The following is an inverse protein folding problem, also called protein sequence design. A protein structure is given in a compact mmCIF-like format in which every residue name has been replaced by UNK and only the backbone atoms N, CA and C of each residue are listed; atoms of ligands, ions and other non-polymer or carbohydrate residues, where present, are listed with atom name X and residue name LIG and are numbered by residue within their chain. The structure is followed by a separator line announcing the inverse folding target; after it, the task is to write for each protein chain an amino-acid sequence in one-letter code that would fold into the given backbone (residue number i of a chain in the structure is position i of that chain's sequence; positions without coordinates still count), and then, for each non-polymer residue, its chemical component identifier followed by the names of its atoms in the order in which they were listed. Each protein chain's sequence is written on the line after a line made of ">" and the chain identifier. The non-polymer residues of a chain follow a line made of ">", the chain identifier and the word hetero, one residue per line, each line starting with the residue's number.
data_IF_907187147611
#
_entry.id   IF_907187147611
#
_cell.length_a   1.000
_cell.length_b   1.000
_cell.length_c   1.000
_cell.angle_alpha   90.00
_cell.angle_beta   90.00
_cell.angle_gamma   90.00
#
_symmetry.space_group_name_H-M   'P 1'
#
loop_
_entity.id
_entity.type
_entity.pdbx_description
1 polymer ?
#
# COMPACT_ATOMS: atom_id res chain seq x y z
N UNK A 1 15.45 -33.85 4.16
CA UNK A 1 14.83 -32.40 4.85
C UNK A 1 13.62 -32.00 3.84
N UNK A 2 12.46 -31.90 4.60
CA UNK A 2 11.39 -31.53 3.97
C UNK A 2 11.05 -30.03 2.96
N UNK A 3 10.81 -29.52 2.01
CA UNK A 3 10.62 -28.71 1.51
C UNK A 3 10.57 -27.59 1.88
N UNK A 4 10.58 -26.37 1.87
CA UNK A 4 10.14 -25.22 2.90
C UNK A 4 9.43 -24.19 1.22
N UNK A 5 8.24 -24.11 1.85
CA UNK A 5 7.39 -22.95 1.09
C UNK A 5 7.06 -21.96 1.91
N UNK A 6 7.83 -21.11 1.19
CA UNK A 6 7.65 -19.55 1.92
C UNK A 6 6.40 -19.22 0.89
N UNK A 7 5.61 -18.50 1.39
CA UNK A 7 4.39 -17.31 0.80
C UNK A 7 3.31 -16.49 1.06
N UNK A 8 3.18 -15.54 0.41
CA UNK A 8 2.86 -14.26 0.68
C UNK A 8 1.87 -14.11 2.02
N UNK A 9 2.04 -13.91 2.86
CA UNK A 9 0.91 -13.66 3.77
C UNK A 9 -0.02 -13.07 3.93
N UNK A 10 -1.56 -13.58 4.69
CA UNK A 10 -2.65 -12.61 4.64
C UNK A 10 -3.15 -12.35 3.32
N UNK A 11 -3.02 -13.14 2.46
CA UNK A 11 -3.38 -13.12 0.83
C UNK A 11 -4.27 -13.94 0.73
N UNK A 12 -5.56 -14.05 0.44
CA UNK A 12 -6.13 -15.32 -0.63
C UNK A 12 -5.30 -16.02 -1.86
N UNK A 13 -4.31 -15.68 -2.50
CA UNK A 13 -3.39 -15.10 -3.38
C UNK A 13 -1.98 -16.45 -3.00
N UNK A 14 -1.25 -15.51 -2.07
CA UNK A 14 -0.57 -16.18 -1.17
C UNK A 14 -1.10 -17.65 -0.52
N UNK A 15 -1.90 -17.63 -0.19
CA UNK A 15 -1.95 -19.31 0.86
C UNK A 15 -2.58 -20.04 -0.25
N UNK A 16 -3.46 -19.64 -1.28
CA UNK A 16 -3.94 -20.49 -2.46
C UNK A 16 -2.75 -21.11 -3.08
N UNK A 17 -1.55 -20.25 -3.47
CA UNK A 17 -0.24 -21.21 -4.05
C UNK A 17 0.07 -21.85 -2.90
N UNK A 18 -0.11 -21.31 -1.41
CA UNK A 18 0.63 -22.54 -0.95
C UNK A 18 0.08 -23.62 -0.97
N UNK A 19 -1.27 -23.68 -0.80
CA UNK A 19 -2.41 -24.76 -0.82
C UNK A 19 -1.83 -25.98 -1.80
N UNK A 20 -1.56 -25.17 -3.42
CA UNK A 20 -1.24 -25.68 -4.45
C UNK A 20 -0.06 -26.72 -3.50
N UNK A 21 1.50 -26.14 -3.48
CA UNK A 21 2.54 -26.52 -2.95
C UNK A 21 1.89 -27.70 -1.94
N UNK A 22 1.12 -27.57 -1.11
CA UNK A 22 0.79 -28.37 -0.12
C UNK A 22 -0.06 -29.95 -1.17
N UNK A 23 -0.58 -29.66 -1.70
CA UNK A 23 -1.33 -30.41 -2.66
C UNK A 23 -0.58 -31.28 -3.43
N UNK A 24 0.16 -31.14 -4.26
CA UNK A 24 1.28 -31.55 -5.69
C UNK A 24 2.25 -32.17 -4.55
N UNK A 25 2.72 -31.72 -3.48
CA UNK A 25 3.83 -32.48 -2.85
C UNK A 25 4.00 -33.04 -1.54
N UNK A 26 2.31 -33.30 -1.12
CA UNK A 26 2.24 -34.09 0.32
C UNK A 26 2.19 -33.23 1.22
N UNK A 27 0.99 -33.45 2.15
CA UNK A 27 1.79 -32.08 3.30
C UNK A 27 2.61 -32.42 4.65
N UNK A 28 3.03 -33.75 4.46
CA UNK A 28 3.89 -34.38 5.34
C UNK A 28 5.07 -34.42 4.64
N UNK A 29 5.24 -33.76 3.29
CA UNK A 29 6.81 -33.41 2.81
C UNK A 29 7.37 -31.59 2.97
N UNK A 30 6.20 -30.96 3.52
CA UNK A 30 6.67 -29.46 3.03
C UNK A 30 6.36 -28.77 4.30
N UNK A 31 7.28 -28.08 5.01
CA UNK A 31 7.00 -27.11 5.91
C UNK A 31 6.74 -25.87 5.24
N UNK A 32 5.58 -24.85 5.71
CA UNK A 32 5.16 -23.27 5.49
C UNK A 32 5.61 -22.80 6.61
N UNK A 33 6.07 -20.72 5.90
CA UNK A 33 6.38 -20.37 6.46
C UNK A 33 5.73 -18.70 5.47
N UNK A 34 4.80 -17.98 6.26
CA UNK A 34 4.63 -17.03 6.00
C UNK A 34 5.45 -15.51 6.15
N UNK A 35 5.51 -15.31 4.99
CA UNK A 35 6.78 -14.14 4.26
C UNK A 35 5.94 -12.89 4.35
N UNK A 36 6.86 -11.82 5.03
CA UNK A 36 6.12 -10.49 5.16
C UNK A 36 7.35 -9.85 4.41
N UNK A 37 6.79 -8.82 3.43
CA UNK A 37 7.88 -7.68 3.18
C UNK A 37 8.40 -6.92 4.26
N UNK A 38 9.98 -6.34 4.13
CA UNK A 38 10.91 -6.26 4.85
C UNK A 38 11.01 -7.01 6.20
N UNK A 39 10.79 -7.98 6.53
CA UNK A 39 10.58 -9.38 7.35
C UNK A 39 12.12 -10.41 6.76
N UNK A 40 12.96 -10.67 8.01
CA UNK A 40 13.90 -11.37 7.52
C UNK A 40 13.21 -13.02 6.86
N UNK A 41 14.00 -13.25 5.83
CA UNK A 41 13.76 -14.80 5.85
C UNK A 41 14.32 -15.92 6.90
N UNK A 42 13.56 -16.78 6.91
CA UNK A 42 13.78 -18.11 7.60
C UNK A 42 14.89 -18.49 7.27
N UNK A 43 15.52 -19.82 7.98
CA UNK A 43 16.29 -20.91 7.89
C UNK A 43 16.37 -21.44 6.71
N UNK A 44 17.28 -21.51 5.25
CA UNK A 44 16.66 -22.10 4.46
C UNK A 44 17.95 -23.17 4.34
N UNK A 45 18.71 -23.48 5.42
CA UNK A 45 20.10 -24.56 5.19
C UNK A 45 20.17 -25.98 4.82
N UNK A 46 20.22 -26.09 3.31
CA UNK A 46 20.01 -27.47 2.93
C UNK A 46 18.99 -27.59 2.47
N UNK A 47 17.90 -26.98 2.09
CA UNK A 47 16.55 -27.18 2.02
C UNK A 47 16.60 -27.07 0.32
N UNK A 48 15.38 -27.68 -0.61
CA UNK A 48 14.54 -27.04 -1.23
C UNK A 48 13.74 -26.33 -0.57
N UNK A 49 13.81 -24.74 -1.52
CA UNK A 49 12.85 -23.77 -0.99
C UNK A 49 12.50 -22.99 -2.39
N UNK A 50 10.48 -23.04 -2.17
CA UNK A 50 9.63 -22.56 -3.14
C UNK A 50 9.49 -21.63 -2.52
N UNK A 51 9.07 -20.53 -3.22
CA UNK A 51 8.78 -19.17 -2.77
C UNK A 51 7.59 -18.86 -3.87
N UNK A 52 6.13 -18.46 -3.40
CA UNK A 52 5.32 -18.68 -4.42
C UNK A 52 4.34 -17.17 -4.07
N UNK A 53 3.70 -16.21 -4.66
CA UNK A 53 2.99 -15.46 -4.84
C UNK A 53 4.13 -14.31 -4.03
N UNK A 54 5.62 -14.27 -3.32
CA UNK A 54 6.19 -13.69 -3.14
C UNK A 54 7.84 -13.23 -3.73
N UNK A 55 8.61 -12.56 -3.24
CA UNK A 55 9.83 -12.20 -3.61
C UNK A 55 10.31 -11.62 -2.97
N UNK A 56 11.73 -11.90 -2.03
CA UNK A 56 12.66 -11.24 -1.66
C UNK A 56 13.59 -10.46 -2.61
N UNK A 57 14.21 -9.37 -1.60
CA UNK A 57 15.11 -8.46 -3.23
C UNK A 57 16.58 -9.27 -3.25
N UNK A 58 16.91 -8.98 -4.59
CA UNK A 58 17.64 -9.82 -5.45
C UNK A 58 18.49 -10.11 -4.48
N UNK A 59 19.62 -9.01 -3.47
CA UNK A 59 20.55 -9.49 -2.80
C UNK A 59 21.20 -10.43 -1.85
N UNK A 60 18.92 -10.68 -1.13
CA UNK A 60 19.00 -11.93 0.21
C UNK A 60 18.64 -13.20 -0.93
N UNK A 61 18.02 -13.11 -1.73
CA UNK A 61 18.09 -14.05 -2.78
C UNK A 61 19.35 -14.82 -2.84
N UNK A 62 20.54 -13.64 -3.26
CA UNK A 62 21.63 -14.36 -3.82
C UNK A 62 22.53 -15.33 -2.66
N UNK A 63 22.47 -14.83 -1.24
CA UNK A 63 22.63 -14.65 -0.20
C UNK A 63 21.81 -16.54 0.43
N UNK A 64 20.93 -16.25 0.39
CA UNK A 64 19.95 -17.87 0.28
C UNK A 64 20.01 -18.54 -0.63
N UNK A 65 20.40 -18.26 -1.57
CA UNK A 65 20.88 -19.53 -2.93
C UNK A 65 22.15 -20.06 -2.46
N UNK A 66 22.85 -19.52 -1.93
CA UNK A 66 24.66 -20.11 -1.17
C UNK A 66 24.12 -21.19 0.14
N UNK A 67 23.24 -21.10 0.88
CA UNK A 67 22.56 -21.70 2.01
C UNK A 67 21.33 -22.96 1.48
N UNK A 68 20.76 -22.87 0.79
CA UNK A 68 19.43 -23.73 0.47
C UNK A 68 20.00 -24.84 -0.55
N UNK A 69 19.65 -26.02 -0.41
CA UNK A 69 19.75 -26.88 -1.95
C UNK A 69 19.01 -26.17 -3.40
N UNK A 70 18.11 -25.72 -3.41
CA UNK A 70 17.51 -24.91 -4.33
C UNK A 70 16.58 -24.13 -3.85
N UNK A 71 16.15 -22.73 -4.50
CA UNK A 71 15.13 -21.58 -4.71
C UNK A 71 14.43 -21.81 -6.01
N UNK A 72 13.26 -21.82 -5.91
CA UNK A 72 12.24 -21.57 -7.04
C UNK A 72 11.42 -20.72 -6.62
N UNK A 73 11.28 -19.84 -7.25
CA UNK A 73 10.20 -18.68 -7.38
C UNK A 73 9.06 -18.35 -8.25
N UNK A 74 7.91 -18.66 -7.97
CA UNK A 74 6.86 -18.55 -8.45
C UNK A 74 6.49 -17.13 -8.08
N UNK A 75 6.19 -16.42 -9.13
CA UNK A 75 5.29 -15.13 -8.84
C UNK A 75 5.06 -14.28 -9.93
N UNK A 76 4.15 -13.22 -9.69
CA UNK A 76 3.47 -12.20 -10.41
C UNK A 76 3.53 -10.60 -10.33
N UNK A 77 4.14 -10.37 -9.46
CA UNK A 77 4.57 -9.33 -8.98
C UNK A 77 5.35 -8.86 -9.87
N UNK A 78 4.60 -7.61 -10.64
CA UNK A 78 5.64 -6.71 -11.74
C UNK A 78 7.03 -6.10 -11.50
N UNK A 79 7.01 -5.23 -9.64
CA UNK A 79 8.10 -4.81 -9.77
C UNK A 79 8.70 -5.99 -9.20
N UNK A 80 8.57 -6.86 -8.61
CA UNK A 80 9.58 -8.51 -8.30
C UNK A 80 10.48 -9.12 -9.93
N UNK A 81 9.14 -9.22 -10.92
CA UNK A 81 10.01 -9.69 -12.28
C UNK A 81 10.74 -8.49 -13.08
N UNK A 82 10.98 -7.30 -12.72
CA UNK A 82 11.67 -6.51 -12.98
C UNK A 82 12.81 -6.50 -12.28
N UNK A 83 12.88 -6.56 -10.98
CA UNK A 83 14.08 -6.75 -9.82
C UNK A 83 14.77 -7.79 -9.92
N UNK A 84 14.25 -8.80 -10.69
CA UNK A 84 14.91 -10.33 -10.57
C UNK A 84 15.01 -10.63 -11.99
N UNK A 85 14.97 -9.81 -12.83
CA UNK A 85 15.05 -10.08 -13.84
C UNK A 85 16.82 -10.81 -14.47
N UNK A 86 17.51 -10.70 -13.45
CA UNK A 86 18.99 -11.82 -14.00
C UNK A 86 19.08 -12.44 -12.80
N UNK A 87 17.99 -13.27 -12.17
CA UNK A 87 17.95 -14.43 -12.02
C UNK A 87 17.58 -15.59 -13.28
N UNK A 88 18.10 -16.70 -13.35
CA UNK A 88 17.90 -17.41 -14.46
C UNK A 88 16.38 -18.09 -14.15
N UNK A 89 15.67 -18.13 -15.53
CA UNK A 89 14.28 -18.75 -15.56
C UNK A 89 14.49 -19.91 -15.25
N UNK A 90 13.07 -20.78 -14.34
CA UNK A 90 13.17 -21.47 -14.37
C UNK A 90 12.69 -22.87 -15.63
N UNK A 91 13.16 -23.99 -15.58
CA UNK A 91 12.16 -25.28 -16.46
C UNK A 91 10.74 -24.40 -16.57
N UNK A 92 9.90 -25.13 -17.23
CA UNK A 92 8.90 -25.28 -17.94
C UNK A 92 7.70 -25.39 -16.56
N UNK A 93 8.07 -26.55 -16.01
CA UNK A 93 7.48 -26.88 -15.07
C UNK A 93 7.85 -27.44 -13.75
N UNK A 94 7.48 -27.88 -12.75
CA UNK A 94 7.58 -28.62 -11.40
C UNK A 94 8.56 -30.07 -11.83
N UNK A 95 7.64 -30.81 -12.60
CA UNK A 95 8.34 -31.73 -13.25
C UNK A 95 9.96 -31.96 -13.74
N UNK A 96 10.20 -30.99 -14.58
CA UNK A 96 11.52 -30.63 -14.86
C UNK A 96 12.49 -30.19 -14.16
N UNK A 97 12.24 -28.99 -13.24
CA UNK A 97 12.56 -28.51 -12.35
C UNK A 97 13.32 -29.53 -11.13
N UNK A 98 11.84 -30.19 -10.84
CA UNK A 98 12.72 -31.12 -9.39
C UNK A 98 13.80 -31.94 -10.03
N UNK A 99 13.93 -32.59 -10.93
CA UNK A 99 15.58 -33.15 -11.35
C UNK A 99 16.60 -32.37 -11.78
N UNK A 100 16.16 -30.90 -11.88
CA UNK A 100 17.36 -30.11 -12.59
C UNK A 100 18.90 -30.06 -11.62
N UNK A 101 19.44 -29.22 -12.30
CA UNK A 101 20.77 -28.94 -11.68
C UNK A 101 20.95 -27.35 -10.95
N UNK A 102 19.62 -26.73 -11.71
CA UNK A 102 19.17 -25.50 -11.51
C UNK A 102 19.12 -24.65 -9.69
N UNK A 103 19.95 -24.45 -9.16
CA UNK A 103 20.19 -23.58 -7.80
C UNK A 103 19.09 -22.58 -7.93
N UNK A 104 18.94 -22.11 -8.60
CA UNK A 104 18.32 -20.78 -8.42
C UNK A 104 17.23 -21.02 -9.53
N UNK A 105 15.96 -20.56 -9.83
CA UNK A 105 15.14 -20.34 -10.93
C UNK A 105 13.99 -19.56 -10.56
N UNK A 106 13.41 -18.71 -11.57
CA UNK A 106 11.99 -17.73 -11.24
C UNK A 106 11.19 -18.05 -12.73
N UNK A 107 9.70 -18.00 -12.07
CA UNK A 107 8.62 -18.19 -12.72
C UNK A 107 7.83 -16.78 -12.70
N UNK A 108 7.99 -16.23 -13.95
CA UNK A 108 7.19 -15.03 -13.65
C UNK A 108 6.13 -14.64 -14.61
N UNK A 109 4.43 -14.45 -13.85
CA UNK A 109 3.93 -14.28 -15.51
C UNK A 109 2.44 -13.21 -14.93
N UNK A 110 2.62 -12.15 -15.52
CA UNK A 110 1.76 -11.19 -14.94
C UNK A 110 0.65 -11.05 -15.39
N UNK A 111 0.01 -12.46 -16.13
CA UNK A 111 -1.24 -12.74 -16.64
C UNK A 111 -2.30 -13.19 -15.59
N UNK A 112 -1.30 -14.44 -14.85
CA UNK A 112 -1.91 -15.23 -13.74
C UNK A 112 -1.33 -15.16 -12.68
N UNK A 113 -2.49 -14.69 -11.14
CA UNK A 113 -2.08 -15.36 -10.04
C UNK A 113 -1.52 -16.25 -9.31
N UNK A 114 -0.42 -15.70 -8.15
CA UNK A 114 -0.04 -17.11 -7.78
C UNK A 114 -0.39 -17.92 -7.58
N UNK A 115 -1.18 -18.45 -7.17
CA UNK A 115 -1.87 -19.44 -6.82
C UNK A 115 -2.60 -20.37 -8.38
N UNK A 116 -2.75 -19.09 -9.04
CA UNK A 116 -3.23 -20.08 -10.40
C UNK A 116 -2.02 -20.43 -11.55
N UNK A 117 -0.85 -19.46 -11.19
CA UNK A 117 0.34 -19.73 -11.34
C UNK A 117 1.01 -20.52 -11.24
N UNK A 118 1.25 -21.06 -9.72
CA UNK A 118 1.73 -22.28 -8.75
C UNK A 118 0.84 -23.67 -9.26
N UNK A 119 -0.34 -23.46 -9.83
CA UNK A 119 -1.26 -24.50 -10.27
C UNK A 119 -0.77 -25.23 -11.22
N UNK A 120 -0.74 -24.21 -12.34
CA UNK A 120 -0.41 -24.55 -13.76
C UNK A 120 1.33 -25.39 -13.83
N UNK A 121 2.30 -24.89 -12.99
CA UNK A 121 3.58 -24.96 -12.93
C UNK A 121 3.43 -26.04 -12.27
N UNK A 122 2.66 -26.85 -11.45
CA UNK A 122 2.64 -28.74 -10.99
C UNK A 122 2.08 -29.65 -11.50
N UNK A 123 0.99 -28.82 -11.93
CA UNK A 123 0.06 -30.00 -12.70
C UNK A 123 -0.46 -29.21 -14.00
N UNK A 124 1.00 -29.42 -14.95
CA UNK A 124 0.47 -29.09 -16.10
C UNK A 124 0.00 -29.74 -17.16
N UNK A 125 -1.36 -28.79 -17.86
CA UNK A 125 -2.50 -29.22 -19.18
C UNK A 125 -3.44 -30.50 -17.85
N UNK A 126 -3.74 -29.99 -16.60
CA UNK A 126 -4.56 -30.07 -15.52
C UNK A 126 -5.45 -29.25 -15.41
N UNK A 127 -6.94 -29.14 -15.42
CA UNK A 127 -7.96 -28.41 -14.96
C UNK A 127 -7.51 -27.55 -13.37
N UNK A 128 -7.32 -26.16 -13.15
CA UNK A 128 -7.76 -25.96 -11.83
C UNK A 128 -8.85 -26.08 -11.18
N UNK A 129 -8.91 -26.03 -9.70
CA UNK A 129 -10.01 -26.04 -8.92
C UNK A 129 -10.68 -25.09 -9.24
N UNK A 130 -12.07 -24.78 -9.55
CA UNK A 130 -13.03 -23.76 -9.46
C UNK A 130 -12.46 -22.54 -8.47
N UNK A 131 -12.29 -22.82 -7.33
CA UNK A 131 -11.65 -21.64 -6.68
C UNK A 131 -10.55 -20.76 -7.01
N UNK A 132 -9.90 -21.94 -7.36
CA UNK A 132 -8.28 -21.15 -7.81
C UNK A 132 -8.33 -19.99 -8.74
N UNK A 133 -9.43 -20.29 -9.78
CA UNK A 133 -9.99 -19.42 -11.05
C UNK A 133 -10.72 -18.02 -10.62
N UNK A 134 -11.97 -18.31 -9.46
CA UNK A 134 -11.92 -17.33 -8.61
C UNK A 134 -10.94 -16.34 -7.73
N UNK A 135 -10.14 -17.02 -7.16
CA UNK A 135 -9.16 -16.15 -6.51
C UNK A 135 -8.10 -15.62 -7.62
N UNK A 136 -7.86 -16.28 -8.77
CA UNK A 136 -7.05 -15.27 -9.85
C UNK A 136 -8.01 -13.95 -11.01
N UNK A 137 -9.25 -14.24 -10.74
CA UNK A 137 -10.31 -13.78 -11.20
C UNK A 137 -10.71 -12.36 -10.64
N UNK A 138 -10.51 -12.52 -8.95
CA UNK A 138 -10.14 -11.59 -7.95
C UNK A 138 -8.73 -10.53 -8.11
N UNK A 139 -8.16 -11.63 -7.99
CA UNK A 139 -6.20 -10.87 -7.69
C UNK A 139 -6.32 -10.01 -8.78
N UNK A 140 -6.30 -10.40 -9.64
CA UNK A 140 -5.87 -9.99 -11.13
C UNK A 140 -7.05 -8.08 -11.44
N UNK A 141 -8.15 -8.25 -10.69
CA UNK A 141 -9.10 -7.39 -11.01
C UNK A 141 -10.31 -7.14 -11.73
N UNK A 142 -10.89 -9.00 -11.88
CA UNK A 142 -11.28 -9.30 -13.91
C UNK A 142 -12.85 -9.34 -13.40
N UNK A 143 -12.55 -9.67 -12.38
CA UNK A 143 -15.00 -9.76 -12.23
C UNK A 143 -15.09 -10.79 -13.57
N UNK A 144 -14.52 -11.35 -14.21
CA UNK A 144 -15.30 -11.96 -15.73
C UNK A 144 -15.94 -13.27 -15.20
N UNK A 145 -15.60 -13.68 -14.27
CA UNK A 145 -16.07 -14.86 -13.60
C UNK A 145 -17.64 -14.93 -13.13
N UNK A 146 -18.99 -15.24 -12.87
CA UNK A 146 -20.00 -15.09 -11.79
C UNK A 146 -19.93 -15.43 -11.07
N UNK A 147 -20.52 -14.45 -10.20
CA UNK A 147 -20.43 -14.54 -8.78
C UNK A 147 -18.73 -14.15 -7.82
N UNK A 148 -17.47 -14.38 -8.61
CA UNK A 148 -16.68 -14.29 -7.94
C UNK A 148 -16.43 -13.16 -7.24
N UNK A 149 -16.92 -12.24 -6.90
CA UNK A 149 -17.06 -10.98 -5.81
C UNK A 149 -17.59 -11.67 -4.28
N UNK A 150 -18.84 -12.50 -4.86
CA UNK A 150 -19.87 -13.03 -3.61
C UNK A 150 -18.57 -14.73 -3.05
N UNK A 151 -17.84 -15.39 -3.72
CA UNK A 151 -17.34 -16.82 -3.75
C UNK A 151 -16.39 -16.02 -2.72
N UNK A 152 -15.49 -15.12 -3.07
CA UNK A 152 -14.36 -14.07 -2.60
C UNK A 152 -14.31 -13.77 -1.45
N UNK A 153 -15.99 -13.23 -0.69
CA UNK A 153 -16.17 -12.68 0.14
C UNK A 153 -16.50 -13.31 1.04
N UNK A 154 -17.38 -14.82 0.59
CA UNK A 154 -17.03 -15.75 1.64
C UNK A 154 -16.14 -16.48 1.73
N UNK A 155 -14.59 -17.05 1.10
CA UNK A 155 -13.69 -17.07 1.18
C UNK A 155 -12.34 -16.71 2.04
N UNK A 156 -12.78 -15.14 2.14
CA UNK A 156 -12.51 -14.46 3.11
C UNK A 156 -13.21 -14.07 4.35
N UNK A 157 -13.97 -14.81 4.53
CA UNK A 157 -14.39 -14.79 6.21
C UNK A 157 -14.37 -15.82 6.85
N UNK A 158 -13.37 -17.20 6.62
CA UNK A 158 -12.61 -18.31 6.74
C UNK A 158 -11.48 -17.93 6.95
N UNK A 159 -11.12 -18.82 7.89
CA UNK A 159 -9.00 -18.67 8.52
C UNK A 159 -8.32 -19.21 7.53
N UNK A 160 -6.91 -18.77 7.55
CA UNK A 160 -6.21 -18.84 6.81
C UNK A 160 -5.34 -20.59 7.17
N UNK A 161 -6.28 -21.67 6.68
CA UNK A 161 -6.35 -22.98 7.46
C UNK A 161 -6.26 -23.81 6.39
N UNK A 162 -5.52 -25.06 6.59
CA UNK A 162 -5.67 -25.79 5.01
C UNK A 162 -6.31 -26.78 5.04
N UNK A 163 -7.02 -27.03 6.52
CA UNK A 163 -8.35 -28.58 6.25
C UNK A 163 -9.57 -27.74 6.46
N UNK A 164 -9.22 -26.06 6.18
CA UNK A 164 -10.49 -25.49 5.91
C UNK A 164 -10.25 -24.95 4.10
N UNK A 165 -9.55 -25.07 3.67
CA UNK A 165 -9.26 -24.58 2.49
C UNK A 165 -9.36 -26.02 1.90
N UNK A 166 -9.34 -27.09 2.27
CA UNK A 166 -9.44 -28.28 1.27
C UNK A 166 -11.06 -28.80 1.28
N UNK A 167 -11.75 -27.86 2.46
CA UNK A 167 -12.93 -28.18 2.52
C UNK A 167 -13.86 -27.31 1.86
N UNK A 168 -13.19 -25.98 1.21
CA UNK A 168 -13.54 -24.91 0.61
C UNK A 168 -13.38 -25.37 -0.97
N UNK A 169 -12.31 -25.76 -1.08
CA UNK A 169 -11.83 -26.30 -2.26
C UNK A 169 -12.78 -26.94 -2.97
N UNK A 170 -13.52 -28.22 -2.07
CA UNK A 170 -14.63 -29.82 -2.79
C UNK A 170 -15.88 -28.91 -2.53
N UNK A 171 -15.78 -27.89 -2.06
CA UNK A 171 -17.12 -26.75 -1.90
C UNK A 171 -18.19 -26.78 -3.15
N UNK A 172 -18.69 -27.14 -3.93
CA UNK A 172 -19.76 -26.19 -5.09
C UNK A 172 -19.59 -24.49 -5.31
N UNK A 173 -19.21 -24.20 -5.82
CA UNK A 173 -19.05 -22.69 -6.23
C UNK A 173 -20.62 -22.03 -6.03
N UNK A 174 -21.66 -22.96 -6.46
CA UNK A 174 -23.14 -22.28 -6.47
C UNK A 174 -23.34 -22.11 -4.72
N UNK A 175 -22.73 -22.86 -3.79
CA UNK A 175 -22.46 -23.00 -2.60
C UNK A 175 -21.58 -21.86 -1.75
N UNK A 176 -20.58 -21.98 -2.14
CA UNK A 176 -19.72 -20.61 -2.14
C UNK A 176 -20.06 -19.47 -2.16
N UNK A 177 -20.85 -18.91 -3.46
CA UNK A 177 -21.26 -17.42 -4.22
C UNK A 177 -22.88 -17.58 -2.95
N UNK A 178 -23.53 -18.18 -2.76
CA UNK A 178 -24.51 -18.39 -1.98
C UNK A 178 -24.18 -17.39 -0.42
N UNK A 179 -23.61 -18.32 -0.13
CA UNK A 179 -22.90 -18.44 1.30
C UNK A 179 -22.15 -16.73 1.60
N UNK A 180 -21.89 -16.08 0.17
CA UNK A 180 -21.33 -15.05 0.09
C UNK A 180 -21.45 -13.32 -0.24
N UNK A 181 -23.69 -13.68 -1.00
CA UNK A 181 -24.04 -12.95 -1.08
C UNK A 181 -24.23 -12.02 -0.16
N UNK A 182 -24.64 -12.20 1.43
CA UNK A 182 -25.00 -11.19 2.17
C UNK A 182 -23.95 -10.23 2.60
N UNK A 183 -22.63 -11.42 2.90
CA UNK A 183 -21.79 -10.51 2.88
C UNK A 183 -20.75 -8.89 1.95
N UNK A 184 -21.08 -9.65 0.87
CA UNK A 184 -20.66 -8.71 -0.23
C UNK A 184 -21.85 -7.41 -0.61
N UNK A 185 -22.81 -7.56 -0.08
CA UNK A 185 -24.00 -6.85 -0.29
C UNK A 185 -23.50 -5.65 1.18
N UNK A 186 -23.00 -5.75 2.09
CA UNK A 186 -23.38 -5.57 2.92
C UNK A 186 -21.80 -4.67 3.32
N UNK A 187 -20.80 -5.24 2.21
CA UNK A 187 -19.49 -4.76 2.28
C UNK A 187 -19.31 -3.85 1.40
N UNK A 188 -20.53 -3.64 -0.07
CA UNK A 188 -20.50 -2.50 -0.77
C UNK A 188 -21.38 -1.43 -0.10
N UNK A 189 -22.20 -1.88 0.86
CA UNK A 189 -22.96 -0.61 1.36
C UNK A 189 -22.02 0.00 2.27
N UNK A 190 -21.16 -0.66 3.03
CA UNK A 190 -20.28 -0.04 4.15
C UNK A 190 -19.32 0.66 3.10
N UNK A 191 -18.50 0.55 1.76
CA UNK A 191 -17.60 1.09 1.73
C UNK A 191 -18.37 2.43 1.07
N UNK A 192 -19.95 2.32 0.07
CA UNK A 192 -20.18 3.53 -0.08
C UNK A 192 -20.51 4.89 0.82
N UNK A 193 -21.02 3.94 2.32
CA UNK A 193 -21.40 5.29 3.31
C UNK A 193 -20.14 5.42 3.60
N UNK A 194 -18.72 4.91 3.79
CA UNK A 194 -17.55 5.21 4.87
C UNK A 194 -17.23 6.17 3.24
N UNK A 195 -17.12 6.24 1.97
CA UNK A 195 -16.33 7.09 1.04
C UNK A 195 -16.94 7.91 1.13
N UNK A 196 -18.77 8.36 1.64
CA UNK A 196 -19.30 9.16 1.59
C UNK A 196 -18.94 9.91 2.70
N UNK A 197 -18.78 9.15 3.82
CA UNK A 197 -18.26 10.45 5.13
C UNK A 197 -17.12 10.66 5.33
N UNK A 198 -16.15 9.81 4.57
CA UNK A 198 -14.26 10.32 4.74
C UNK A 198 -13.55 10.76 3.43
N UNK A 199 -14.55 10.48 2.76
CA UNK A 199 -13.87 11.29 1.13
C UNK A 199 -13.29 12.82 1.70
N UNK A 200 -12.14 13.04 1.32
CA UNK A 200 -11.59 14.37 0.77
C UNK A 200 -10.72 14.62 -0.02
N UNK A 201 -10.07 15.38 -0.52
CA UNK A 201 -8.92 15.90 -1.35
C UNK A 201 -7.74 16.20 -0.62
N UNK A 202 -6.46 15.70 -1.25
CA UNK A 202 -5.12 15.73 -0.98
C UNK A 202 -4.58 15.76 -2.35
N UNK A 203 -3.15 16.42 -1.81
CA UNK A 203 -2.03 16.37 -3.46
C UNK A 203 -1.14 15.17 -2.85
N UNK A 204 -0.91 14.35 -3.68
CA UNK A 204 0.05 13.07 -4.06
C UNK A 204 0.47 13.18 -5.33
N UNK A 205 1.84 13.39 -5.12
CA UNK A 205 2.78 13.43 -6.36
C UNK A 205 2.66 14.86 -7.19
N UNK A 206 2.24 15.85 -6.63
CA UNK A 206 1.76 16.95 -7.29
C UNK A 206 0.29 16.68 -8.38
N UNK A 207 -0.72 15.88 -7.81
CA UNK A 207 -2.02 15.60 -8.42
C UNK A 207 -3.03 15.66 -7.30
N UNK A 208 -3.88 16.91 -7.12
CA UNK A 208 -4.87 16.70 -6.83
C UNK A 208 -6.05 15.50 -6.76
N UNK A 209 -6.12 14.88 -5.51
CA UNK A 209 -6.91 13.40 -5.81
C UNK A 209 -7.87 12.83 -5.06
N UNK A 210 -8.65 12.43 -4.97
CA UNK A 210 -9.58 11.83 -4.13
C UNK A 210 -9.54 10.72 -2.70
N UNK A 211 -9.20 11.57 -1.62
CA UNK A 211 -8.39 10.28 -0.49
C UNK A 211 -9.62 10.15 0.32
N UNK A 212 -9.64 9.09 0.91
CA UNK A 212 -10.37 8.32 2.28
C UNK A 212 -9.44 7.44 3.61
N UNK A 213 -9.64 8.06 5.03
CA UNK A 213 -9.54 7.14 5.92
C UNK A 213 -10.46 5.72 5.95
N UNK A 214 -9.64 4.76 5.55
CA UNK A 214 -10.20 3.60 5.49
C UNK A 214 -9.19 2.14 6.22
N UNK A 215 -10.26 0.91 6.56
CA UNK A 215 -9.22 0.46 7.16
C UNK A 215 -9.21 -0.86 5.30
N UNK A 216 -7.88 -1.22 5.62
CA UNK A 216 -7.25 -1.82 4.35
C UNK A 216 -8.37 -2.53 3.80
N UNK A 217 -9.28 -3.01 4.58
CA UNK A 217 -10.16 -4.60 4.38
C UNK A 217 -11.11 -3.83 2.95
N UNK A 218 -11.31 -2.34 3.29
CA UNK A 218 -12.24 -1.94 2.30
C UNK A 218 -11.50 -1.15 1.47
N UNK A 219 -9.75 -0.60 0.99
CA UNK A 219 -9.46 0.60 0.76
C UNK A 219 -9.61 -0.01 -0.79
N UNK A 220 -9.40 -1.49 -1.67
CA UNK A 220 -9.42 -1.64 -3.05
C UNK A 220 -10.19 -1.07 -3.46
N UNK A 221 -11.50 -1.40 -2.90
CA UNK A 221 -13.13 -0.84 -3.72
C UNK A 221 -13.68 0.17 -3.43
N UNK A 222 -12.89 1.04 -2.24
CA UNK A 222 -13.49 2.17 -2.03
C UNK A 222 -11.78 3.09 -2.98
N UNK A 223 -11.27 2.45 -2.68
CA UNK A 223 -10.26 3.50 -4.32
C UNK A 223 -10.25 3.37 -5.16
N UNK A 224 -11.38 1.96 -6.00
CA UNK A 224 -11.40 1.87 -7.47
C UNK A 224 -12.66 2.42 -7.18
N UNK A 225 -13.92 2.78 -6.68
CA UNK A 225 -15.08 3.34 -6.56
C UNK A 225 -14.29 5.11 -6.73
N UNK A 226 -13.72 5.56 -5.99
CA UNK A 226 -13.21 7.12 -6.11
C UNK A 226 -12.44 7.68 -7.67
N UNK A 227 -11.60 6.44 -7.85
CA UNK A 227 -10.59 6.86 -8.76
C UNK A 227 -12.25 6.91 -10.46
N UNK A 228 -12.69 6.71 -10.29
CA UNK A 228 -13.64 6.51 -11.55
C UNK A 228 -14.00 8.46 -11.74
N UNK A 229 -13.10 8.60 -13.08
CA UNK A 229 -13.02 9.74 -13.94
C UNK A 229 -12.12 11.01 -13.09
N UNK A 230 -11.26 10.16 -12.52
CA UNK A 230 -10.16 10.80 -11.33
C UNK A 230 -8.43 10.77 -12.02
N UNK A 231 -7.51 11.49 -11.82
CA UNK A 231 -6.31 9.92 -12.52
C UNK A 231 -5.90 9.10 -11.69
N UNK A 232 -6.63 9.09 -10.79
CA UNK A 232 -6.27 8.30 -9.74
C UNK A 232 -6.34 8.22 -7.86
N UNK A 233 -6.84 7.47 -7.20
CA UNK A 233 -7.16 7.66 -5.93
C UNK A 233 -6.67 7.09 -4.82
N UNK A 234 -6.71 7.66 -3.23
CA UNK A 234 -6.11 6.99 -2.24
C UNK A 234 -7.17 6.48 -1.20
N UNK A 235 -6.49 5.47 -0.52
CA UNK A 235 -6.89 5.21 0.44
C UNK A 235 -5.85 5.16 1.80
N UNK A 236 -6.09 5.88 3.10
CA UNK A 236 -4.89 5.72 4.10
C UNK A 236 -5.70 5.08 5.15
N UNK A 237 -4.69 4.43 5.97
CA UNK A 237 -4.93 3.70 7.21
C UNK A 237 -3.61 4.10 7.83
N UNK A 238 -3.47 4.57 9.59
CA UNK A 238 -2.66 4.65 10.29
C UNK A 238 -2.14 3.08 11.40
N UNK A 239 -1.11 2.72 11.19
CA UNK A 239 -0.34 1.78 12.00
C UNK A 239 0.12 2.10 13.10
N UNK A 240 0.83 1.39 13.87
CA UNK A 240 1.48 1.65 14.87
C UNK A 240 2.62 2.43 14.76
N UNK A 241 3.12 2.32 13.43
CA UNK A 241 4.68 2.88 13.02
C UNK A 241 4.78 3.95 11.92
N UNK A 242 3.41 4.07 11.12
CA UNK A 242 3.54 4.49 10.15
C UNK A 242 2.18 4.80 9.27
N UNK A 243 2.06 5.87 8.26
CA UNK A 243 0.91 5.91 7.54
C UNK A 243 0.71 4.94 6.41
N UNK A 244 -0.14 3.99 5.94
CA UNK A 244 -0.13 3.48 4.96
C UNK A 244 -1.15 3.81 4.17
N UNK A 245 -0.79 4.26 2.64
CA UNK A 245 -1.51 4.50 1.44
C UNK A 245 -1.55 3.29 0.44
N UNK A 246 -3.02 3.51 -0.06
CA UNK A 246 -3.44 2.60 -0.85
C UNK A 246 -3.94 3.25 -1.95
N UNK A 247 -3.34 3.05 -3.14
CA UNK A 247 -3.85 3.74 -4.40
C UNK A 247 -4.19 2.69 -5.93
N UNK A 248 -5.47 3.75 -6.18
CA UNK A 248 -5.94 2.76 -7.13
C UNK A 248 -6.28 3.56 -8.14
N UNK A 249 -6.16 3.44 -9.78
CA UNK A 249 -6.49 4.35 -10.66
C UNK A 249 -7.30 2.95 -11.59
N UNK A 250 -8.11 3.73 -12.65
CA UNK A 250 -8.76 2.59 -14.12
C UNK A 250 -7.59 2.92 -15.40
N UNK A 251 -8.15 2.10 -15.74
CA UNK A 251 -7.22 2.14 -16.80
C UNK A 251 -7.14 2.82 -17.83
N UNK A 252 -7.75 4.17 -17.75
CA UNK A 252 -7.50 5.37 -18.19
C UNK A 252 -7.32 6.32 -17.20
N UNK A 253 -6.76 5.87 -16.14
CA UNK A 253 -6.01 6.60 -14.79
C UNK A 253 -4.39 6.44 -14.87
N UNK A 254 -4.13 7.02 -14.28
CA UNK A 254 -2.22 7.46 -14.24
C UNK A 254 -1.52 5.65 -13.69
N UNK A 255 -0.25 5.82 -13.60
CA UNK A 255 0.21 4.52 -13.36
C UNK A 255 0.65 4.80 -11.93
N UNK A 256 -0.39 4.05 -11.24
CA UNK A 256 -0.09 4.41 -9.71
C UNK A 256 1.02 3.77 -8.83
N UNK A 257 1.44 2.49 -9.85
CA UNK A 257 2.83 1.87 -9.57
C UNK A 257 4.40 2.95 -9.35
N UNK A 258 4.29 3.72 -10.47
CA UNK A 258 5.42 5.15 -10.98
C UNK A 258 5.26 6.09 -10.01
N UNK A 259 3.81 6.26 -9.19
CA UNK A 259 3.77 7.02 -8.19
C UNK A 259 4.15 6.48 -6.97
N UNK A 260 3.42 5.50 -6.62
CA UNK A 260 4.32 5.06 -5.26
C UNK A 260 5.53 5.12 -5.29
N UNK A 261 6.22 4.52 -6.33
CA UNK A 261 8.17 4.59 -6.40
C UNK A 261 8.55 5.65 -5.88
N UNK A 262 8.10 7.01 -6.08
CA UNK A 262 8.41 8.17 -5.49
C UNK A 262 8.05 7.95 -3.94
N UNK A 263 7.69 7.45 -3.79
CA UNK A 263 7.24 7.42 -1.70
C UNK A 263 8.04 6.03 -1.22
N UNK A 264 9.02 5.21 -2.08
CA UNK A 264 9.90 3.94 -1.60
C UNK A 264 8.52 3.20 -1.77
N UNK A 265 7.30 2.93 -2.46
CA UNK A 265 6.49 2.09 -2.62
C UNK A 265 6.48 1.28 -3.77
N UNK A 266 5.44 0.91 -4.63
CA UNK A 266 5.61 0.37 -5.55
C UNK A 266 4.37 -0.67 -5.80
N UNK A 267 3.89 -1.31 -7.21
CA UNK A 267 3.09 -2.33 -7.09
C UNK A 267 2.66 -2.40 -8.43
N UNK A 268 1.47 -2.58 -9.24
CA UNK A 268 0.67 -2.52 -10.65
C UNK A 268 0.17 -1.52 -10.76
N UNK A 269 0.19 -1.00 -12.05
CA UNK A 269 -0.24 0.39 -13.06
C UNK A 269 -1.29 0.34 -12.41
N UNK A 270 -2.63 -0.35 -11.69
CA UNK A 270 -3.97 0.24 -11.53
C UNK A 270 -4.37 -0.34 -9.90
N UNK A 271 -2.81 -0.46 -9.18
CA UNK A 271 -2.75 -0.99 -7.94
C UNK A 271 -1.54 -0.29 -7.08
N UNK A 272 -0.89 -0.03 -5.99
CA UNK A 272 0.14 -0.08 -5.25
C UNK A 272 0.00 0.47 -4.20
N UNK A 273 1.10 0.94 -3.33
CA UNK A 273 1.22 1.14 -2.19
C UNK A 273 2.33 1.95 -1.54
N UNK A 274 2.40 3.01 -0.69
CA UNK A 274 3.50 2.80 -0.25
C UNK A 274 3.01 3.86 1.26
N UNK A 275 4.45 3.60 2.60
CA UNK A 275 4.12 4.25 3.20
C UNK A 275 4.86 5.12 4.04
N UNK A 276 4.64 6.00 4.67
CA UNK A 276 5.16 7.52 5.43
C UNK A 276 5.38 7.45 6.83
N UNK A 277 6.37 7.89 7.31
CA UNK A 277 6.06 8.12 8.60
C UNK A 277 5.49 9.18 9.36
N UNK A 278 4.80 9.65 10.39
CA UNK A 278 3.76 10.20 10.76
C UNK A 278 4.18 11.61 10.97
N UNK A 279 5.66 12.11 10.70
CA UNK A 279 6.31 13.35 10.66
C UNK A 279 6.25 13.73 8.96
N UNK A 280 5.60 12.76 8.16
CA UNK A 280 5.76 13.17 6.42
C UNK A 280 4.98 13.96 6.30
N UNK A 281 4.89 14.84 5.29
CA UNK A 281 3.79 16.05 4.72
C UNK A 281 2.42 15.42 4.03
N UNK A 282 2.64 14.37 3.83
CA UNK A 282 1.10 13.85 3.69
C UNK A 282 0.63 13.22 4.66
N UNK A 283 0.98 13.10 5.77
CA UNK A 283 0.64 13.28 7.09
C UNK A 283 0.10 14.46 7.96
N UNK A 284 1.02 15.03 8.09
CA UNK A 284 1.12 16.44 8.78
C UNK A 284 0.20 17.88 8.07
N UNK A 285 -0.02 17.41 6.94
CA UNK A 285 -0.44 18.60 5.98
C UNK A 285 0.53 19.68 5.77
N UNK A 286 1.85 19.89 6.04
CA UNK A 286 2.91 20.33 5.81
C UNK A 286 3.97 20.43 4.56
N UNK A 287 3.96 20.74 3.80
CA UNK A 287 4.93 20.80 2.74
C UNK A 287 6.32 21.33 3.28
N UNK A 288 7.45 20.87 3.81
CA UNK A 288 8.62 21.16 4.05
C UNK A 288 9.17 21.61 2.79
N UNK A 289 9.37 22.82 2.97
CA UNK A 289 9.84 23.92 1.78
C UNK A 289 11.87 23.52 1.81
N UNK A 290 11.64 22.52 0.48
CA UNK A 290 13.37 22.26 0.08
C UNK A 290 13.84 23.70 -0.49
N UNK A 291 14.54 24.73 0.51
CA UNK A 291 14.93 25.74 0.08
C UNK A 291 16.81 24.77 -0.87
N UNK A 292 16.24 24.53 -1.84
CA UNK A 292 17.64 24.57 -2.87
C UNK A 292 18.93 25.63 -2.47
N UNK A 293 20.30 25.05 -2.05
CA UNK A 293 20.90 25.62 -1.45
C UNK A 293 21.23 27.29 -1.80
N UNK A 294 21.25 27.70 -0.59
CA UNK A 294 22.00 29.18 -0.13
C UNK A 294 22.53 28.67 1.21
N UNK A 295 23.94 28.58 1.75
CA UNK A 295 24.52 28.53 2.98
C UNK A 295 23.89 29.82 3.45
N UNK A 296 24.04 29.02 4.92
CA UNK A 296 23.72 30.17 6.29
C UNK A 296 23.07 30.58 6.52
N UNK A 297 21.84 29.40 7.06
CA UNK A 297 20.43 30.03 7.76
C UNK A 297 20.41 28.99 9.31
N UNK A 298 20.80 29.69 10.40
CA UNK A 298 20.40 29.34 11.95
C UNK A 298 18.79 28.59 11.86
N UNK A 299 18.92 27.72 13.08
CA UNK A 299 17.84 26.89 12.94
C UNK A 299 16.51 27.51 13.66
N UNK A 300 16.12 28.90 13.39
CA UNK A 300 15.00 29.99 13.94
C UNK A 300 14.47 30.46 12.57
N UNK A 301 14.43 29.87 11.35
CA UNK A 301 13.90 30.97 10.02
C UNK A 301 13.11 30.36 9.37
N UNK A 302 11.61 30.78 9.84
CA UNK A 302 10.44 30.13 9.50
C UNK A 302 10.08 30.98 8.07
N UNK A 303 10.07 29.91 6.93
CA UNK A 303 9.62 30.90 5.80
C UNK A 303 8.11 30.94 5.41
N UNK A 304 7.70 32.25 5.28
CA UNK A 304 5.96 32.19 5.22
C UNK A 304 5.84 33.05 4.00
N UNK A 305 5.05 32.54 2.98
CA UNK A 305 4.27 33.37 1.75
C UNK A 305 3.97 34.84 2.08
N UNK A 306 4.33 35.92 0.84
CA UNK A 306 3.66 37.06 1.28
C UNK A 306 1.93 37.24 1.94
N UNK A 307 1.46 36.03 1.44
CA UNK A 307 -0.28 36.11 1.86
C UNK A 307 -0.18 35.55 3.26
N UNK A 308 0.41 34.39 3.70
CA UNK A 308 0.49 34.31 5.27
C UNK A 308 0.98 36.00 6.00
N UNK A 309 2.29 36.34 5.62
CA UNK A 309 2.75 37.27 6.31
C UNK A 309 1.60 38.45 6.72
N UNK A 310 0.79 39.05 5.05
CA UNK A 310 -0.38 39.47 5.52
C UNK A 310 -1.66 39.49 6.31
N UNK A 311 -1.61 37.58 6.37
CA UNK A 311 -2.67 37.22 7.62
C UNK A 311 -2.01 37.78 8.55
N UNK A 312 -0.55 37.01 9.14
CA UNK A 312 0.01 37.21 10.57
C UNK A 312 -0.44 38.65 10.91
N UNK A 313 0.20 39.89 9.76
CA UNK A 313 0.19 41.56 9.80
C UNK A 313 -1.49 41.95 9.78
N UNK A 314 -2.61 41.33 9.54
CA UNK A 314 -4.17 41.80 10.02
C UNK A 314 -4.15 41.14 11.12
N UNK A 315 -4.15 39.61 12.03
CA UNK A 315 -3.96 39.42 13.15
C UNK A 315 -3.36 40.41 13.92
N UNK A 316 -2.02 40.60 14.11
CA UNK A 316 -1.68 41.37 14.86
C UNK A 316 -2.06 42.78 15.05
N UNK A 317 -2.44 43.47 14.02
CA UNK A 317 -3.17 44.89 14.23
C UNK A 317 -4.31 44.86 14.84
N UNK A 318 -5.23 43.66 14.38
CA UNK A 318 -6.49 43.63 14.97
C UNK A 318 -6.29 42.92 16.66
N UNK A 319 -5.26 42.46 17.02
CA UNK A 319 -4.85 42.11 17.88
C UNK A 319 -4.37 43.58 19.42
N UNK A 320 -3.71 44.22 18.53
CA UNK A 320 -3.35 45.50 18.90
C UNK A 320 -4.55 46.15 19.36
N UNK A 321 -5.11 47.04 18.43
CA UNK A 321 -6.51 47.41 18.34
C UNK A 321 -7.46 46.94 19.44
N UNK A 322 -7.66 45.70 19.46
CA UNK A 322 -8.37 45.16 20.84
C UNK A 322 -7.25 45.62 22.22
N UNK A 323 -6.08 45.37 22.68
CA UNK A 323 -5.69 45.51 23.37
C UNK A 323 -5.53 47.10 23.22
N UNK A 324 -5.30 48.11 22.80
CA UNK A 324 -5.29 49.80 22.73
C UNK A 324 -7.16 49.85 23.22
N UNK A 325 -7.82 49.55 23.00
CA UNK A 325 -9.76 49.25 23.41
C UNK A 325 -9.95 49.05 24.62
N UNK A 326 -9.18 47.55 24.88
CA UNK A 326 -9.54 47.28 26.42
C UNK A 326 -8.27 48.07 27.37
N UNK A 327 -7.04 48.75 26.94
CA UNK A 327 -6.56 49.56 27.57
C UNK A 327 -7.26 51.24 27.84
N UNK A 328 -8.05 51.17 26.66
CA UNK A 328 -8.95 53.12 26.72
C UNK A 328 -10.03 52.91 27.75
N UNK A 329 -10.52 51.75 28.72
CA UNK A 329 -11.81 51.53 29.56
C UNK A 329 -10.91 51.65 31.02
N UNK A 330 -12.17 52.26 32.07
CA UNK A 330 -11.53 52.03 33.12
C UNK A 330 -12.56 51.31 33.78
N UNK A 331 -11.82 49.58 33.23
CA UNK A 331 -12.78 48.47 34.05
C UNK A 331 -11.90 47.46 34.13
N UNK A 332 -10.21 47.84 33.74
CA UNK A 332 -9.56 46.52 33.79
C UNK A 332 -8.55 46.40 35.02
N UNK A 333 -8.87 46.12 36.06
CA UNK A 333 -8.26 45.91 37.32
C UNK A 333 -6.52 45.65 36.75
N UNK A 334 -5.58 46.39 36.83
CA UNK A 334 -3.85 45.83 36.64
C UNK A 334 -3.43 46.70 34.83
N UNK A 335 -4.59 47.58 34.73
CA UNK A 335 -4.16 47.75 33.07
C UNK A 335 -3.26 46.51 32.21
N UNK A 336 -3.83 46.73 30.89
CA UNK A 336 -2.41 46.21 30.50
C UNK A 336 -1.24 46.43 30.03
N UNK A 337 0.02 46.32 30.50
CA UNK A 337 1.31 46.70 30.54
C UNK A 337 1.54 47.46 28.82
N UNK A 338 1.36 48.75 28.82
CA UNK A 338 2.28 49.13 27.51
C UNK A 338 2.84 48.64 26.78
N UNK A 339 4.17 47.95 26.95
CA UNK A 339 4.97 47.41 26.50
C UNK A 339 4.60 46.25 25.39
N UNK A 340 3.66 45.97 25.71
CA UNK A 340 2.90 44.62 24.74
C UNK A 340 2.04 45.67 23.51
N UNK A 341 1.84 46.88 23.50
CA UNK A 341 1.50 47.54 22.34
C UNK A 341 3.01 48.13 21.72
N UNK A 342 3.67 48.73 22.55
CA UNK A 342 5.06 48.99 21.54
C UNK A 342 5.79 48.12 21.09
N UNK A 343 6.04 47.13 21.30
CA UNK A 343 6.56 45.43 20.94
C UNK A 343 5.64 45.35 19.40
N UNK A 344 4.30 45.16 19.83
CA UNK A 344 3.44 44.91 18.29
C UNK A 344 3.16 46.03 17.24
N UNK A 345 3.62 46.98 17.60
CA UNK A 345 3.96 48.32 17.14
C UNK A 345 5.49 48.35 15.92
N UNK A 346 6.10 47.73 16.75
CA UNK A 346 7.39 47.61 16.15
C UNK A 346 7.72 46.25 15.10
N UNK A 347 6.57 45.25 15.73
CA UNK A 347 6.58 44.29 14.71
C UNK A 347 5.90 44.30 13.73
N UNK A 348 5.21 45.57 13.80
CA UNK A 348 4.32 45.69 12.30
C UNK A 348 4.93 46.87 11.61
N UNK A 349 5.78 47.01 12.26
CA UNK A 349 6.68 47.98 11.11
C UNK A 349 7.84 47.63 10.41
N UNK A 350 8.46 46.04 11.20
CA UNK A 350 8.98 45.50 10.50
C UNK A 350 8.33 44.73 9.51
N UNK A 351 7.54 44.39 9.46
CA UNK A 351 6.38 43.58 8.73
C UNK A 351 6.17 44.05 7.25
N UNK A 352 5.71 45.22 7.98
CA UNK A 352 5.38 46.76 6.45
C UNK A 352 6.95 46.98 5.55
N UNK A 353 8.02 46.98 6.47
CA UNK A 353 9.37 46.99 6.02
C UNK A 353 9.12 45.95 4.47
N UNK A 354 9.14 44.85 4.87
CA UNK A 354 9.50 43.45 4.64
C UNK A 354 8.65 43.76 3.02
N UNK A 355 7.32 44.02 3.39
CA UNK A 355 6.10 43.84 2.51
C UNK A 355 6.20 44.94 1.67
N UNK A 356 6.58 46.09 1.55
CA UNK A 356 7.27 47.11 1.24
C UNK A 356 8.59 47.52 0.01
N UNK A 357 9.59 46.60 0.52
CA UNK A 357 10.73 46.56 0.06
C UNK A 357 11.06 45.58 -1.07
N UNK A 358 9.49 44.81 -1.75
CA UNK A 358 9.40 44.13 -2.97
C UNK A 358 9.43 44.90 -4.27
N UNK A 359 10.38 45.76 -4.91
CA UNK A 359 10.47 46.33 -6.09
C UNK A 359 10.20 45.15 -6.87
N UNK A 360 9.20 45.48 -7.70
CA UNK A 360 8.74 44.33 -8.80
C UNK A 360 9.79 43.39 -9.90
#
# INVERSE_FOLDING_TARGET
>A
MKTLCIYHANCADGFGAAWVVRQALGAENVDFHAGHYGKPAPDVEGRDVIIVDFSYPYELLVLLGHQARSILIIDHHKTAAEALAQLPTAPSCFAEWAPSTQRVGTVFDMNRSGAGLTWDYFNPGQPRPALINHIEDRDLWRFKLEGTREIQANLFSYPYDFEVWDALMNTPTSQLLADGKAIERKHHKDVAELVAGSKRRMVIAGFDVPVANLPYIHSSDAGHLMAIGEPFAACYQDTSEHRYFSLRSTSMGLDVGEIAKQYGGGGHRNAAGFKVPFDHELVTGHVQATLESTDELSAETLVITKAQLEAIRRDLDACQKVIWLAGCRPRVPGGFDPAYVTDAQERLAEIDALMGGARP
#
